data_IF_847198540340
#
_entry.id   IF_847198540340
#
_cell.length_a   1.000
_cell.length_b   1.000
_cell.length_c   1.000
_cell.angle_alpha   90.00
_cell.angle_beta   90.00
_cell.angle_gamma   90.00
#
_symmetry.space_group_name_H-M   'P 1'
#
loop_
_entity.id
_entity.type
_entity.pdbx_description
1 polymer ?
#
# COMPACT_ATOMS: atom_id res chain seq x y z
N UNK A 1 -10.25 -3.82 -16.57
CA UNK A 1 -10.10 -2.55 -16.38
C UNK A 1 -11.05 -2.25 -14.97
N UNK A 2 -11.96 -3.50 -14.80
CA UNK A 2 -12.82 -3.34 -13.53
C UNK A 2 -11.97 -3.30 -12.12
N UNK A 3 -10.83 -4.05 -11.99
CA UNK A 3 -9.94 -3.98 -10.71
C UNK A 3 -8.89 -2.74 -10.49
N UNK A 4 -8.66 -2.10 -11.44
CA UNK A 4 -7.66 -1.01 -11.65
C UNK A 4 -8.87 -0.22 -11.04
N UNK A 5 -10.00 0.30 -11.05
CA UNK A 5 -10.49 1.18 -11.20
C UNK A 5 -11.44 0.93 -9.50
N UNK A 6 -11.25 -0.37 -9.19
CA UNK A 6 -11.61 -0.65 -7.21
C UNK A 6 -10.04 -0.10 -7.08
N UNK A 7 -8.87 -0.37 -7.13
CA UNK A 7 -7.97 0.49 -6.56
C UNK A 7 -7.60 1.89 -6.49
N UNK A 8 -8.34 2.75 -6.98
CA UNK A 8 -8.09 3.68 -7.38
C UNK A 8 -8.98 4.30 -6.69
N UNK A 9 -10.10 3.74 -6.62
CA UNK A 9 -11.49 4.57 -5.64
C UNK A 9 -11.29 3.75 -4.39
N UNK A 10 -10.17 2.98 -3.87
CA UNK A 10 -9.42 2.73 -2.52
C UNK A 10 -8.39 3.84 -1.92
N UNK A 11 -7.77 3.98 -3.26
CA UNK A 11 -6.59 5.36 -3.18
C UNK A 11 -7.27 6.73 -2.54
N UNK A 12 -8.53 6.56 -3.65
CA UNK A 12 -9.48 7.97 -3.20
C UNK A 12 -10.31 8.17 -2.07
N UNK A 13 -10.96 6.82 -1.34
CA UNK A 13 -11.03 7.00 -0.29
C UNK A 13 -10.22 7.40 1.33
N UNK A 14 -9.16 6.66 0.92
CA UNK A 14 -8.09 6.93 1.83
C UNK A 14 -7.63 8.38 1.67
N UNK A 15 -7.87 9.26 0.29
CA UNK A 15 -7.29 10.75 0.22
C UNK A 15 -8.39 11.54 0.57
N UNK A 16 -9.64 11.36 0.40
CA UNK A 16 -10.50 11.95 1.21
C UNK A 16 -10.91 11.30 2.56
N UNK A 17 -10.74 10.78 3.34
CA UNK A 17 -10.50 10.43 5.10
C UNK A 17 -9.24 11.26 5.24
N UNK A 18 -8.23 11.17 4.61
CA UNK A 18 -6.91 12.28 5.04
C UNK A 18 -7.08 13.60 5.24
N UNK A 19 -7.85 14.18 4.32
CA UNK A 19 -8.54 15.33 4.17
C UNK A 19 -9.34 15.84 4.64
N UNK A 20 -10.56 15.24 5.10
CA UNK A 20 -11.25 15.15 6.53
C UNK A 20 -10.77 15.32 7.63
N UNK A 21 -9.59 14.34 8.23
CA UNK A 21 -8.65 13.95 9.36
C UNK A 21 -8.01 15.29 9.88
N UNK A 22 -7.61 16.06 8.24
CA UNK A 22 -6.31 17.09 8.55
C UNK A 22 -7.67 18.55 8.81
N UNK A 23 -9.28 18.69 8.21
CA UNK A 23 -9.66 19.59 8.77
C UNK A 23 -10.31 19.84 10.66
N UNK A 24 -10.37 18.24 10.75
CA UNK A 24 -10.08 18.05 12.17
C UNK A 24 -8.90 18.22 13.24
N UNK A 25 -8.03 18.33 12.71
CA UNK A 25 -6.56 18.68 13.39
C UNK A 25 -6.47 19.97 14.33
N UNK A 26 -7.32 20.97 13.69
CA UNK A 26 -7.13 22.04 14.39
C UNK A 26 -5.64 22.78 14.17
N UNK A 27 -5.16 22.43 13.26
CA UNK A 27 -4.05 22.95 13.00
C UNK A 27 -2.98 22.33 13.20
N UNK A 28 -2.88 21.14 13.66
CA UNK A 28 -1.80 20.06 13.52
C UNK A 28 -1.79 19.04 12.31
N UNK A 29 -0.58 18.83 12.06
CA UNK A 29 -0.81 18.23 10.11
C UNK A 29 0.19 16.99 10.95
N UNK A 30 0.08 15.79 9.85
CA UNK A 30 1.22 14.61 9.80
C UNK A 30 1.15 14.10 8.14
N UNK A 31 2.74 14.28 7.77
CA UNK A 31 2.85 13.97 6.57
C UNK A 31 2.71 12.33 6.33
N UNK A 32 2.29 11.68 7.60
CA UNK A 32 1.71 10.62 6.99
C UNK A 32 1.02 10.06 6.79
N UNK A 33 -0.40 11.08 7.72
CA UNK A 33 -1.91 10.98 7.26
C UNK A 33 -2.24 11.42 6.18
N UNK A 34 -1.70 12.88 5.62
CA UNK A 34 -1.54 13.27 4.16
C UNK A 34 -1.06 12.05 2.87
N UNK A 35 0.05 11.81 3.04
CA UNK A 35 0.48 11.03 1.86
C UNK A 35 0.26 9.51 1.91
N UNK A 36 -1.24 8.85 2.55
CA UNK A 36 -1.36 7.56 3.17
C UNK A 36 -2.10 7.45 1.53
N UNK A 37 -2.72 7.92 0.96
CA UNK A 37 -3.44 7.87 -0.32
C UNK A 37 -2.52 7.50 -1.39
N UNK A 38 -1.01 7.98 -1.33
CA UNK A 38 -0.15 7.31 -1.96
C UNK A 38 0.17 5.86 -1.93
N UNK A 39 0.39 5.10 -0.91
CA UNK A 39 0.56 3.60 -0.63
C UNK A 39 -0.62 2.96 -1.32
N UNK A 40 -1.53 2.94 -1.13
CA UNK A 40 -2.75 1.77 -2.04
C UNK A 40 -2.47 2.29 -4.26
N UNK A 41 -2.14 3.97 -4.09
CA UNK A 41 -2.00 4.11 -5.22
C UNK A 41 -0.79 3.53 -6.08
N UNK A 42 0.46 3.88 -5.43
CA UNK A 42 1.91 3.16 -6.04
C UNK A 42 1.93 1.81 -5.87
N UNK A 43 1.36 1.09 -4.69
CA UNK A 43 1.36 -0.44 -4.51
C UNK A 43 0.26 -1.12 -5.06
N UNK A 44 -0.65 -0.48 -5.32
CA UNK A 44 -1.95 -1.57 -6.25
C UNK A 44 -2.29 -1.19 -7.31
N UNK A 45 -2.34 0.48 -7.80
CA UNK A 45 -2.57 0.83 -9.19
C UNK A 45 -1.54 0.57 -10.42
N UNK A 46 0.10 1.14 -9.70
CA UNK A 46 0.72 1.16 -10.55
C UNK A 46 1.14 -0.17 -10.97
N UNK A 47 1.11 -0.82 -10.07
CA UNK A 47 1.67 -2.64 -10.28
C UNK A 47 0.67 -2.88 -11.45
N UNK A 48 -0.80 -3.17 -10.88
CA UNK A 48 -1.57 -3.57 -11.87
C UNK A 48 -1.52 -2.88 -13.15
N UNK A 49 -1.46 -1.51 -13.45
CA UNK A 49 -0.88 -1.08 -14.67
C UNK A 49 0.09 -1.48 -15.61
N UNK A 50 1.11 -1.42 -14.82
CA UNK A 50 2.61 -2.05 -15.55
C UNK A 50 2.48 -3.72 -16.04
N UNK A 51 1.77 -4.38 -15.26
CA UNK A 51 1.70 -5.35 -15.84
C UNK A 51 0.59 -5.96 -16.87
N UNK A 52 -0.27 -4.98 -16.78
CA UNK A 52 -1.45 -5.35 -17.63
C UNK A 52 -0.58 -4.53 -19.01
N UNK A 53 -0.18 -3.34 -19.32
CA UNK A 53 0.63 -2.39 -20.42
C UNK A 53 2.10 -3.28 -20.85
N UNK A 54 3.20 -3.34 -19.98
CA UNK A 54 4.11 -3.71 -19.82
C UNK A 54 4.75 -5.64 -20.02
N UNK A 55 4.33 -5.88 -19.21
CA UNK A 55 5.00 -6.86 -18.76
C UNK A 55 4.13 -8.14 -19.20
N UNK A 56 2.62 -8.18 -19.31
CA UNK A 56 1.48 -9.29 -19.74
C UNK A 56 1.98 -10.36 -19.05
N UNK A 57 2.59 -10.52 -18.13
CA UNK A 57 3.07 -11.43 -17.20
C UNK A 57 2.14 -12.17 -16.40
N UNK A 58 1.42 -12.94 -16.25
CA UNK A 58 0.39 -14.23 -14.96
C UNK A 58 1.43 -13.51 -13.75
N UNK A 59 0.81 -12.78 -13.18
CA UNK A 59 1.44 -12.72 -11.49
C UNK A 59 1.25 -14.01 -10.91
N UNK A 60 1.83 -14.80 -9.90
CA UNK A 60 0.91 -15.61 -9.31
C UNK A 60 -0.13 -14.81 -8.07
N UNK A 61 -0.75 -15.74 -7.92
CA UNK A 61 -2.03 -15.24 -7.32
C UNK A 61 -1.50 -15.34 -5.39
N UNK A 62 -0.33 -16.24 -5.30
CA UNK A 62 0.41 -15.90 -3.90
C UNK A 62 0.95 -14.34 -3.70
N UNK A 63 1.53 -14.17 -4.83
CA UNK A 63 2.05 -13.14 -4.75
C UNK A 63 1.45 -11.62 -4.75
N UNK A 64 0.28 -11.57 -5.34
CA UNK A 64 -0.44 -10.83 -5.64
C UNK A 64 -1.39 -10.58 -3.97
N UNK A 65 -1.71 -11.77 -3.25
CA UNK A 65 -2.15 -11.83 -2.11
C UNK A 65 -1.14 -11.14 -1.12
N UNK A 66 -0.24 -11.52 -1.20
CA UNK A 66 0.81 -10.61 -0.05
C UNK A 66 1.51 -9.36 -0.53
N UNK A 67 1.53 -9.12 -1.50
CA UNK A 67 1.24 -7.47 -2.01
C UNK A 67 0.22 -6.98 -1.86
N UNK A 68 -1.06 -7.31 -1.94
CA UNK A 68 -2.14 -6.64 -1.30
C UNK A 68 -2.43 -6.22 0.10
N UNK A 69 -2.00 -7.20 1.00
CA UNK A 69 -1.82 -7.75 2.50
C UNK A 69 -0.26 -6.36 2.76
N UNK A 70 0.67 -6.56 2.15
CA UNK A 70 1.80 -5.55 2.37
C UNK A 70 1.45 -4.07 2.57
N UNK A 71 0.47 -3.57 1.41
CA UNK A 71 0.35 -2.50 1.14
C UNK A 71 -0.96 -1.94 2.22
N UNK A 72 -1.72 -3.15 1.96
CA UNK A 72 -3.30 -2.31 2.90
C UNK A 72 -2.57 -2.36 4.92
N UNK A 73 -1.34 -3.41 5.13
CA UNK A 73 -0.58 -3.25 6.41
C UNK A 73 -0.28 -1.47 6.31
N UNK A 74 0.70 -1.52 5.28
CA UNK A 74 1.81 -0.40 5.29
C UNK A 74 0.32 0.72 5.13
N UNK A 75 -0.60 1.08 4.65
CA UNK A 75 -1.50 2.07 4.16
C UNK A 75 -2.38 2.18 5.79
N UNK A 76 -2.91 0.87 6.82
CA UNK A 76 -2.94 1.31 7.69
C UNK A 76 -1.90 1.96 8.61
N UNK A 77 -0.58 1.59 8.54
CA UNK A 77 0.08 2.16 9.74
C UNK A 77 0.55 3.01 9.64
N UNK A 78 0.25 4.48 8.05
CA UNK A 78 0.75 5.21 8.02
C UNK A 78 -0.52 6.28 8.75
N UNK A 79 -1.84 5.67 8.53
CA UNK A 79 -2.89 6.54 8.98
C UNK A 79 -2.60 6.10 10.16
N UNK A 80 -2.53 5.37 11.08
CA UNK A 80 -2.17 4.84 12.48
C UNK A 80 -0.82 6.17 12.95
N UNK A 81 -0.23 5.91 12.39
CA UNK A 81 0.84 6.88 12.93
C UNK A 81 0.32 8.33 12.68
N UNK A 82 0.02 8.66 11.50
CA UNK A 82 -0.82 10.42 10.93
C UNK A 82 -1.90 10.43 12.25
N UNK A 83 -2.45 9.75 12.91
CA UNK A 83 -2.94 9.71 14.21
C UNK A 83 -2.30 10.41 14.90
N UNK A 84 -1.57 9.42 15.18
CA UNK A 84 -0.32 8.98 16.62
C UNK A 84 -0.09 10.98 17.16
N UNK A 85 0.31 11.24 15.27
CA UNK A 85 1.45 12.82 15.51
C UNK A 85 0.58 14.03 15.66
N UNK A 86 -1.11 13.72 15.11
CA UNK A 86 -2.23 14.28 14.97
C UNK A 86 -2.59 14.66 16.69
N UNK A 87 -2.54 13.46 17.29
CA UNK A 87 -2.76 13.73 18.89
C UNK A 87 -1.51 13.83 19.61
N UNK A 88 -0.35 13.92 19.15
CA UNK A 88 0.77 14.62 19.59
C UNK A 88 1.31 13.12 20.95
N UNK A 89 1.28 12.28 19.95
CA UNK A 89 1.39 10.96 20.72
C UNK A 89 2.38 10.22 20.15
N UNK A 90 3.05 9.08 20.94
CA UNK A 90 4.17 8.44 20.11
C UNK A 90 4.50 7.10 20.66
N UNK A 91 4.25 5.80 19.51
CA UNK A 91 4.16 4.29 20.16
C UNK A 91 5.08 3.70 19.32
N UNK A 92 5.73 2.91 19.89
CA UNK A 92 6.45 1.98 19.14
C UNK A 92 5.89 0.85 17.94
N UNK A 93 4.43 1.17 18.35
CA UNK A 93 3.45 0.20 16.92
C UNK A 93 3.46 0.74 15.91
N UNK A 94 3.97 2.01 15.52
CA UNK A 94 4.79 2.37 14.30
C UNK A 94 5.19 1.99 13.40
N UNK A 95 6.47 1.27 13.84
CA UNK A 95 7.68 0.98 13.33
C UNK A 95 7.38 -0.69 12.90
N UNK A 96 6.63 -1.17 13.97
CA UNK A 96 5.77 -2.69 13.66
C UNK A 96 4.95 -2.59 12.56
N UNK A 97 4.33 -1.91 12.19
CA UNK A 97 3.78 -2.19 10.84
C UNK A 97 3.73 -1.53 9.85
N UNK A 98 5.29 -0.75 10.16
CA UNK A 98 6.36 -0.16 8.30
C UNK A 98 7.08 -1.32 8.20
N UNK A 99 7.62 -1.99 9.29
CA UNK A 99 8.54 -3.64 9.41
C UNK A 99 7.92 -4.12 8.71
N UNK A 100 6.34 -5.25 9.37
CA UNK A 100 5.53 -5.66 8.97
C UNK A 100 4.76 -5.31 7.12
N UNK A 101 4.68 -4.73 7.20
CA UNK A 101 4.16 -4.33 5.64
C UNK A 101 5.04 -4.40 4.48
N UNK A 102 6.62 -3.60 4.99
CA UNK A 102 7.69 -3.97 4.41
C UNK A 102 8.27 -4.85 3.85
N UNK A 103 8.18 -5.81 4.74
CA UNK A 103 8.31 -7.31 4.77
C UNK A 103 7.71 -8.08 4.07
N UNK A 104 6.12 -7.64 4.37
CA UNK A 104 5.30 -8.64 3.07
C UNK A 104 5.19 -8.18 1.41
N UNK A 105 5.16 -7.26 0.96
CA UNK A 105 5.94 -6.53 -0.04
C UNK A 105 7.40 -7.12 -0.45
N UNK A 106 8.59 -6.90 -0.05
CA UNK A 106 9.57 -7.85 0.18
C UNK A 106 9.24 -9.10 -0.44
N UNK A 107 8.33 -10.31 0.31
CA UNK A 107 8.42 -11.34 0.13
C UNK A 107 7.45 -11.32 -1.33
N UNK A 108 6.22 -10.82 -1.67
CA UNK A 108 5.44 -10.64 -2.78
C UNK A 108 6.56 -10.43 -3.87
N UNK A 109 7.42 -9.70 -3.94
CA UNK A 109 8.29 -9.50 -5.07
C UNK A 109 9.28 -10.78 -5.09
N UNK A 110 9.86 -11.36 -3.88
CA UNK A 110 10.71 -12.79 -4.03
C UNK A 110 9.69 -13.74 -4.45
N UNK A 111 8.71 -13.88 -4.43
CA UNK A 111 7.78 -14.48 -4.88
C UNK A 111 7.33 -14.52 -6.43
N UNK A 112 7.27 -13.15 -6.41
CA UNK A 112 6.96 -12.93 -8.12
C UNK A 112 8.84 -13.75 -9.33
N UNK A 113 9.87 -13.06 -8.49
CA UNK A 113 11.11 -13.80 -8.95
C UNK A 113 11.69 -15.24 -9.52
N UNK A 114 10.35 -15.87 -8.77
CA UNK A 114 10.49 -17.66 -8.07
C UNK A 114 9.83 -18.14 -9.39
N UNK A 115 8.71 -17.32 -9.48
CA UNK A 115 7.84 -17.95 -10.62
C UNK A 115 8.46 -17.43 -12.35
N UNK A 116 9.71 -16.80 -11.99
CA UNK A 116 9.25 -16.08 -13.44
C UNK A 116 10.95 -17.38 -13.65
N UNK A 117 11.44 -17.77 -13.00
CA UNK A 117 12.52 -18.64 -13.58
C UNK A 117 11.78 -20.20 -13.47
N UNK A 118 10.42 -20.67 -13.06
CA UNK A 118 10.19 -21.74 -13.38
C UNK A 118 9.27 -21.53 -14.81
N UNK A 119 8.90 -20.99 -15.27
CA UNK A 119 8.64 -20.31 -16.70
C UNK A 119 9.81 -20.11 -17.69
N UNK A 120 10.91 -20.21 -17.69
CA UNK A 120 11.71 -20.30 -18.02
C UNK A 120 12.46 -21.54 -18.44
N UNK A 121 12.13 -22.12 -17.80
CA UNK A 121 13.28 -23.95 -17.69
C UNK A 121 12.04 -24.57 -18.25
N UNK A 122 10.80 -24.50 -18.76
CA UNK A 122 9.95 -25.34 -19.46
C UNK A 122 9.29 -24.90 -20.38
#
# INVERSE_FOLDING_TARGET
MKKSFIYLGISAFVFIFSQVYEHFSHGVYSGFMIYAFLIPLLGLFVPSILNRFILKREIPDMAKLSLKCGIATLTVGSIYKGVLEIYGTSTNFEIIYLTVGLALCILAGILMTIKTNIKSEG
#
